data_IF_706038429744
#
_entry.id   IF_706038429744
#
_cell.length_a   1.000
_cell.length_b   1.000
_cell.length_c   1.000
_cell.angle_alpha   90.00
_cell.angle_beta   90.00
_cell.angle_gamma   90.00
#
_symmetry.space_group_name_H-M   'P 1'
#
loop_
_entity.id
_entity.type
_entity.pdbx_description
1 polymer ?
#
# COMPACT_ATOMS: atom_id res chain seq x y z
N UNK A 1 -0.09 12.18 1.89
CA UNK A 1 -0.38 10.91 1.92
C UNK A 1 1.00 10.00 2.27
N UNK A 2 1.74 9.57 1.10
CA UNK A 2 3.00 8.52 0.97
C UNK A 2 4.05 9.53 1.36
N UNK A 3 4.51 10.31 1.59
CA UNK A 3 5.80 11.30 1.20
C UNK A 3 6.64 10.82 2.43
N UNK A 4 6.32 10.36 3.60
CA UNK A 4 7.12 10.39 4.60
C UNK A 4 7.09 8.61 5.09
N UNK A 5 6.47 7.72 4.21
CA UNK A 5 6.14 6.33 4.05
C UNK A 5 7.66 5.66 3.56
N UNK A 6 8.12 6.50 2.83
CA UNK A 6 9.72 5.80 2.01
C UNK A 6 10.82 6.46 2.51
N UNK A 7 12.25 5.88 2.29
CA UNK A 7 13.68 6.21 2.36
C UNK A 7 13.33 7.62 1.23
N UNK A 8 14.28 8.58 2.16
CA UNK A 8 14.40 9.53 1.01
C UNK A 8 15.04 9.10 -0.08
N UNK A 9 15.80 8.65 -0.89
CA UNK A 9 16.38 8.15 -1.54
C UNK A 9 15.36 7.90 -2.55
N UNK A 10 14.23 7.46 -2.33
CA UNK A 10 12.83 6.89 -3.48
C UNK A 10 11.59 8.02 -3.87
N UNK A 11 12.28 9.20 -3.37
CA UNK A 11 11.41 10.44 -3.44
C UNK A 11 11.27 10.32 -4.82
N UNK A 12 11.92 10.07 -5.85
CA UNK A 12 11.78 10.55 -7.52
C UNK A 12 10.82 9.44 -7.56
N UNK A 13 11.39 8.24 -7.35
CA UNK A 13 10.11 6.94 -8.10
C UNK A 13 8.87 6.90 -7.26
N UNK A 14 8.79 7.47 -5.81
CA UNK A 14 7.32 7.51 -5.02
C UNK A 14 6.61 8.59 -5.93
N UNK A 15 7.29 10.30 -6.21
CA UNK A 15 6.79 11.20 -6.77
C UNK A 15 6.32 10.47 -8.64
N UNK A 16 6.96 9.91 -9.15
CA UNK A 16 6.60 9.04 -10.50
C UNK A 16 5.33 7.93 -10.41
N UNK A 17 5.51 7.33 -9.23
CA UNK A 17 4.32 6.25 -8.71
C UNK A 17 3.01 6.85 -8.57
N UNK A 18 2.84 7.91 -7.69
CA UNK A 18 1.63 8.51 -7.11
C UNK A 18 1.02 9.64 -8.06
N UNK A 19 1.57 9.81 -9.10
CA UNK A 19 1.53 10.50 -10.79
C UNK A 19 0.64 9.30 -11.47
N UNK A 20 1.05 8.08 -11.09
CA UNK A 20 -0.31 6.85 -11.76
C UNK A 20 -1.35 6.56 -10.98
N UNK A 21 -1.70 6.81 -9.58
CA UNK A 21 -2.76 6.75 -9.22
C UNK A 21 -3.88 7.29 -9.83
N UNK A 22 -5.20 6.77 -9.64
CA UNK A 22 -5.76 7.44 -9.99
C UNK A 22 -6.71 8.53 -8.73
N UNK A 23 -7.11 9.31 -9.44
CA UNK A 23 -8.31 10.38 -8.24
C UNK A 23 -9.65 9.73 -8.23
N UNK A 24 -9.91 8.79 -8.60
CA UNK A 24 -10.83 8.54 -8.53
C UNK A 24 -10.97 7.24 -7.39
N UNK A 25 -12.39 7.03 -6.58
CA UNK A 25 -11.94 6.60 -5.28
C UNK A 25 -13.05 5.29 -5.33
N UNK A 26 -12.78 4.04 -4.64
CA UNK A 26 -13.73 3.15 -4.69
C UNK A 26 -15.03 3.89 -4.06
N UNK A 27 -15.80 3.26 -5.12
CA UNK A 27 -17.29 3.54 -4.12
C UNK A 27 -17.48 4.97 -4.65
N UNK A 28 -16.57 6.04 -5.26
CA UNK A 28 -17.04 7.33 -5.31
C UNK A 28 -16.87 8.07 -3.56
N UNK A 29 -16.27 7.14 -2.49
CA UNK A 29 -16.10 8.19 -1.34
C UNK A 29 -15.42 9.31 -1.43
N UNK A 30 -15.52 10.12 -0.40
CA UNK A 30 -14.90 11.36 -0.80
C UNK A 30 -13.91 11.97 -0.21
N UNK A 31 -13.59 10.44 0.34
CA UNK A 31 -11.73 10.78 1.11
C UNK A 31 -11.08 10.01 0.37
N UNK A 32 -9.54 10.29 0.22
CA UNK A 32 -8.36 9.57 -0.79
C UNK A 32 -8.12 8.77 0.74
N UNK A 33 -7.99 8.78 1.64
CA UNK A 33 -7.13 7.91 2.43
C UNK A 33 -7.33 8.22 3.91
N UNK A 34 -7.26 7.46 4.94
CA UNK A 34 -7.73 7.82 6.45
C UNK A 34 -6.86 8.91 7.24
N UNK A 35 -7.31 9.67 8.33
CA UNK A 35 -6.49 10.52 8.88
C UNK A 35 -5.59 9.59 10.00
N UNK A 36 -5.86 8.10 10.66
CA UNK A 36 -5.17 7.40 11.07
C UNK A 36 -4.02 7.28 10.29
N UNK A 37 -2.65 7.68 10.73
CA UNK A 37 -1.58 7.19 10.35
C UNK A 37 -0.86 5.93 11.01
N UNK A 38 -0.15 4.94 10.35
CA UNK A 38 0.69 3.76 10.73
C UNK A 38 2.48 4.81 10.92
N UNK A 39 3.00 4.41 12.01
CA UNK A 39 4.03 4.66 12.03
C UNK A 39 5.00 4.00 12.78
N UNK A 40 6.14 3.45 11.77
CA UNK A 40 6.96 2.09 12.49
C UNK A 40 8.53 2.99 11.97
N UNK A 41 9.59 2.02 12.47
CA UNK A 41 10.97 2.84 12.94
C UNK A 41 11.53 1.74 12.25
N UNK A 42 12.71 1.72 11.11
CA UNK A 42 13.34 1.07 10.41
C UNK A 42 14.88 1.78 10.33
N UNK A 43 15.18 1.20 10.55
CA UNK A 43 17.18 1.58 10.24
C UNK A 43 17.30 2.86 11.17
N UNK A 44 16.46 3.28 12.26
CA UNK A 44 16.50 4.20 12.84
C UNK A 44 15.85 5.47 12.31
N UNK A 45 15.20 5.82 11.41
CA UNK A 45 14.22 6.18 10.22
C UNK A 45 12.66 6.29 10.97
N UNK A 46 11.31 7.55 11.07
CA UNK A 46 10.59 6.91 10.97
C UNK A 46 9.79 6.85 9.80
N UNK A 47 9.25 6.14 9.76
CA UNK A 47 8.27 5.86 8.20
C UNK A 47 6.76 5.95 9.17
N UNK A 48 5.79 6.67 7.97
CA UNK A 48 4.76 7.55 8.14
C UNK A 48 3.83 6.90 6.59
N UNK A 49 2.73 6.24 7.36
CA UNK A 49 1.79 6.28 5.72
C UNK A 49 0.35 6.01 6.46
N UNK A 50 -0.72 5.63 5.68
CA UNK A 50 -1.90 6.20 6.21
C UNK A 50 -2.64 4.57 6.45
N UNK A 51 -3.24 4.51 7.74
CA UNK A 51 -4.08 3.19 7.59
C UNK A 51 -4.69 2.30 6.58
N UNK A 52 -5.49 3.37 5.59
CA UNK A 52 -6.13 3.17 4.43
C UNK A 52 -5.76 4.37 3.21
N UNK A 53 -5.77 3.48 1.97
CA UNK A 53 -6.23 4.44 0.86
C UNK A 53 -7.34 3.50 -0.13
N UNK A 54 -8.34 4.69 -1.04
CA UNK A 54 -9.38 4.22 -1.00
C UNK A 54 -9.28 4.49 -2.75
N UNK A 55 -8.25 4.92 -3.27
CA UNK A 55 -8.16 5.39 -4.69
C UNK A 55 -8.38 3.89 -5.36
N UNK A 56 -8.87 4.29 -6.55
CA UNK A 56 -9.19 2.85 -7.34
C UNK A 56 -7.13 2.11 -8.07
N UNK A 57 -7.50 0.66 -8.01
CA UNK A 57 -6.38 0.24 -8.72
C UNK A 57 -5.98 0.92 -9.73
N UNK A 58 -4.84 0.35 -10.34
CA UNK A 58 -4.17 1.31 -11.57
C UNK A 58 -4.23 -0.74 -12.50
N UNK A 59 -4.32 -0.35 -13.99
CA UNK A 59 -4.68 -1.57 -14.91
C UNK A 59 -2.88 -2.50 -14.93
N UNK A 60 -2.96 -3.29 -15.05
CA UNK A 60 -1.89 -4.08 -15.00
C UNK A 60 -0.53 -3.61 -16.19
N UNK A 61 -1.01 -3.51 -17.52
CA UNK A 61 -0.25 -2.50 -18.16
C UNK A 61 0.38 -1.80 -17.87
N UNK A 62 -0.41 -0.48 -17.09
CA UNK A 62 0.60 0.08 -16.29
C UNK A 62 1.36 0.32 -15.44
N UNK A 63 1.30 -0.87 -14.53
CA UNK A 63 2.60 -2.13 -13.82
C UNK A 63 3.54 -2.46 -14.73
N UNK A 64 3.40 -2.96 -15.14
CA UNK A 64 4.63 -3.48 -16.50
C UNK A 64 5.54 -2.33 -16.78
N UNK A 65 5.08 -1.46 -17.35
CA UNK A 65 5.78 -0.05 -17.69
C UNK A 65 6.51 0.51 -16.22
N UNK A 66 6.38 0.39 -15.22
CA UNK A 66 7.00 0.63 -14.06
C UNK A 66 8.62 0.08 -13.80
N UNK A 67 9.19 0.70 -13.37
CA UNK A 67 10.84 -0.04 -13.34
C UNK A 67 10.49 -1.12 -11.46
N UNK A 68 11.07 -1.52 -11.33
CA UNK A 68 10.94 -2.55 -10.13
C UNK A 68 11.03 -1.80 -9.01
N UNK A 69 11.65 -0.69 -8.61
CA UNK A 69 11.52 0.20 -7.45
C UNK A 69 10.45 0.30 -7.30
N UNK A 70 9.86 0.71 -8.84
CA UNK A 70 8.35 1.44 -8.23
C UNK A 70 7.21 0.82 -8.71
N UNK A 71 7.35 -0.54 -9.31
CA UNK A 71 6.80 -1.58 -8.53
C UNK A 71 6.64 -1.75 -7.01
N UNK A 72 7.45 -1.95 -6.39
CA UNK A 72 7.81 -2.16 -4.80
C UNK A 72 7.04 -1.26 -4.19
N UNK A 73 7.19 -0.16 -4.91
CA UNK A 73 6.64 1.19 -4.15
C UNK A 73 4.81 0.74 -4.30
N UNK A 74 4.57 0.82 -5.43
CA UNK A 74 3.03 0.60 -5.99
C UNK A 74 2.44 -0.40 -5.07
N UNK A 75 3.22 -1.70 -4.66
CA UNK A 75 2.82 -2.34 -4.20
C UNK A 75 2.49 -2.09 -3.02
N UNK A 76 3.53 -1.48 -2.60
CA UNK A 76 3.29 -1.12 -0.93
C UNK A 76 2.32 0.20 -0.35
N UNK A 77 1.79 0.55 -1.53
CA UNK A 77 1.24 2.10 -1.47
C UNK A 77 -0.27 1.41 -1.28
N UNK A 78 -0.64 0.29 -2.36
CA UNK A 78 -1.78 -0.59 -2.61
C UNK A 78 -2.31 -1.90 -1.59
N UNK A 79 -0.98 -2.39 -0.64
CA UNK A 79 -1.16 -2.92 0.37
C UNK A 79 -1.80 -2.31 1.16
N UNK A 80 -2.52 -0.93 1.53
CA UNK A 80 -3.27 0.21 2.31
C UNK A 80 -4.60 -0.23 1.66
N UNK A 81 -4.88 -0.46 0.07
CA UNK A 81 -6.01 -0.33 -0.21
C UNK A 81 -7.74 -0.92 0.98
N UNK A 82 -8.89 0.01 0.47
CA UNK A 82 -9.86 -0.59 1.50
C UNK A 82 -10.30 -1.82 0.36
N UNK A 83 -10.29 -1.81 -0.45
CA UNK A 83 -10.37 -3.23 -1.13
C UNK A 83 -9.60 -4.54 -1.12
N UNK A 84 -10.20 -5.30 -0.12
CA UNK A 84 -9.31 -6.21 0.24
C UNK A 84 -8.53 -7.35 -1.11
N UNK A 85 -9.54 -7.14 -2.04
CA UNK A 85 -8.66 -7.87 -3.27
C UNK A 85 -7.70 -7.64 -3.61
N UNK A 86 -7.77 -6.12 -4.21
CA UNK A 86 -6.59 -5.22 -4.55
C UNK A 86 -5.72 -5.56 -3.03
N UNK A 87 -5.77 -5.20 -1.85
CA UNK A 87 -4.67 -5.37 -1.09
C UNK A 87 -4.02 -6.26 -1.39
N UNK A 88 -4.74 -7.72 -1.35
CA UNK A 88 -4.27 -9.08 -1.76
C UNK A 88 -3.64 -9.45 -3.05
N UNK A 89 -4.13 -9.07 -4.06
CA UNK A 89 -3.25 -9.14 -5.07
C UNK A 89 -2.10 -8.25 -5.39
N UNK A 90 -1.70 -6.98 -4.45
CA UNK A 90 -0.52 -6.16 -4.83
C UNK A 90 0.16 -6.81 -3.35
N UNK A 91 -0.47 -7.53 -2.41
CA UNK A 91 1.01 -7.97 -1.26
C UNK A 91 1.59 -9.33 -2.14
N UNK A 92 0.73 -10.32 -2.96
CA UNK A 92 1.10 -11.17 -3.86
C UNK A 92 1.90 -10.76 -4.73
N UNK A 93 1.89 -9.85 -5.49
CA UNK A 93 2.92 -9.20 -6.45
C UNK A 93 3.84 -9.18 -5.96
N UNK A 94 4.38 -8.15 -4.47
CA UNK A 94 5.25 -7.66 -3.88
C UNK A 94 6.28 -9.11 -3.04
N UNK A 95 5.19 -9.89 -2.51
CA UNK A 95 6.13 -11.22 -2.02
C UNK A 95 6.82 -12.15 -3.13
N UNK A 96 6.62 -11.68 -4.61
CA UNK A 96 6.97 -12.94 -5.48
C UNK A 96 8.41 -11.81 -5.93
N UNK A 97 8.07 -10.45 -5.58
CA UNK A 97 9.87 -10.41 -6.13
C UNK A 97 10.53 -10.17 -5.10
N UNK A 98 11.72 -10.25 -5.15
CA UNK A 98 12.99 -9.87 -4.75
C UNK A 98 12.96 -8.37 -3.87
N UNK A 99 12.27 -8.38 -2.83
CA UNK A 99 11.58 -6.69 -2.01
C UNK A 99 12.80 -6.40 -1.08
N UNK A 100 12.90 -5.21 -1.64
CA UNK A 100 13.99 -4.68 -0.65
C UNK A 100 13.39 -4.60 0.89
N UNK A 101 14.16 -4.52 1.74
CA UNK A 101 14.39 -4.23 3.20
C UNK A 101 12.78 -3.31 3.57
N UNK A 102 13.29 -2.21 2.75
CA UNK A 102 11.97 -0.61 3.52
C UNK A 102 10.83 -1.33 3.07
N UNK A 103 10.14 -2.14 2.22
CA UNK A 103 9.49 -2.48 2.38
C UNK A 103 8.04 -3.32 3.28
N UNK A 104 9.36 -4.08 4.49
CA UNK A 104 8.81 -4.54 5.71
C UNK A 104 7.82 -4.20 5.95
N UNK A 105 7.79 -3.12 6.63
CA UNK A 105 6.71 -2.34 7.37
C UNK A 105 5.09 -2.12 6.57
N UNK A 106 5.19 -2.55 5.33
CA UNK A 106 3.91 -2.38 4.51
C UNK A 106 3.40 -4.07 4.86
N UNK A 107 4.44 -4.76 4.48
CA UNK A 107 4.24 -6.53 4.72
C UNK A 107 3.77 -7.21 6.28
N UNK A 108 4.55 -6.13 7.26
CA UNK A 108 4.22 -6.85 8.56
C UNK A 108 2.68 -6.11 8.71
N UNK A 109 2.36 -4.80 8.46
CA UNK A 109 1.32 -4.42 9.18
C UNK A 109 0.24 -4.93 8.28
N UNK A 110 0.35 -5.44 7.44
CA UNK A 110 -1.04 -6.66 7.07
C UNK A 110 -1.30 -7.59 7.69
N UNK A 111 -0.80 -8.45 8.53
CA UNK A 111 -0.61 -9.81 9.55
C UNK A 111 -1.60 -9.10 10.24
N UNK A 112 -1.28 -8.06 10.73
CA UNK A 112 -2.14 -7.11 12.13
C UNK A 112 -3.68 -7.57 11.43
N UNK A 113 -4.15 -7.02 10.30
CA UNK A 113 -5.52 -7.11 9.86
C UNK A 113 -6.63 -8.50 9.99
N UNK A 114 -5.52 -9.28 9.36
CA UNK A 114 -6.66 -10.82 8.44
C UNK A 114 -7.06 -11.08 9.50
N UNK A 115 -6.81 -10.88 11.03
CA UNK A 115 -7.60 -11.64 12.00
C UNK A 115 -9.29 -11.19 12.19
N UNK A 116 -9.34 -9.82 11.58
CA UNK A 116 -10.68 -9.61 11.66
C UNK A 116 -11.94 -9.91 11.07
N UNK A 117 -11.42 -10.08 10.31
CA UNK A 117 -12.63 -11.13 8.67
C UNK A 117 -12.19 -12.44 9.39
N UNK A 118 -11.44 -13.13 9.78
CA UNK A 118 -12.06 -14.03 10.41
C UNK A 118 -12.86 -14.41 11.55
N UNK A 119 -12.85 -13.08 12.30
CA UNK A 119 -13.93 -12.45 13.47
C UNK A 119 -14.97 -12.66 13.16
N UNK A 120 -14.75 -12.02 11.76
CA UNK A 120 -16.38 -11.23 11.09
C UNK A 120 -17.28 -12.59 10.99
N UNK A 121 -16.52 -13.46 10.46
CA UNK A 121 -17.42 -14.94 9.58
C UNK A 121 -17.58 -15.96 10.77
N UNK A 122 -16.82 -15.71 11.75
CA UNK A 122 -17.03 -16.56 13.42
C UNK A 122 -18.47 -15.75 13.97
N UNK A 123 -18.27 -14.60 13.72
CA UNK A 123 -19.46 -13.63 14.65
C UNK A 123 -20.74 -13.75 13.96
N UNK A 124 -20.89 -13.64 12.66
CA UNK A 124 -22.20 -13.87 12.09
C UNK A 124 -22.63 -15.34 11.34
N UNK A 125 -21.95 -16.40 12.38
CA UNK A 125 -22.26 -18.01 12.31
C UNK A 125 -23.64 -18.27 13.86
#
# INVERSE_FOLDING_TARGET
MFQDGFPVNLREDLYKVIKQIPTKTYNDVSIGTTEEIIKYYQNGHLIEFPYRMYFDDIPDDNIEELSITQKMILHCIYSRNCDGFVRQKHIELLLNMNYAVWTIPYIIKLCDEYVIEILETIYNK
#
